data_IF_124921507273
#
_entry.id   IF_124921507273
#
_cell.length_a   1.000
_cell.length_b   1.000
_cell.length_c   1.000
_cell.angle_alpha   90.00
_cell.angle_beta   90.00
_cell.angle_gamma   90.00
#
_symmetry.space_group_name_H-M   'P 1'
#
loop_
_entity.id
_entity.type
_entity.pdbx_description
1 polymer ?
#
# COMPACT_ATOMS: atom_id res chain seq x y z
N UNK A 1 9.34 -14.26 -11.69
CA UNK A 1 8.09 -14.96 -10.91
C UNK A 1 8.65 -14.53 -9.93
N UNK A 2 7.05 -14.30 -9.25
CA UNK A 2 6.96 -14.16 -7.50
C UNK A 2 6.67 -15.67 -7.03
N UNK A 3 7.85 -15.84 -5.98
CA UNK A 3 7.85 -16.97 -5.08
C UNK A 3 6.66 -16.89 -3.90
N UNK A 4 6.65 -18.22 -3.23
CA UNK A 4 5.76 -18.67 -2.03
C UNK A 4 6.15 -17.29 -1.18
N UNK A 5 7.70 -17.51 -0.94
CA UNK A 5 8.38 -16.44 0.15
C UNK A 5 7.60 -14.98 -0.12
N UNK A 6 8.14 -14.19 -1.12
CA UNK A 6 7.36 -13.35 -1.24
C UNK A 6 5.87 -12.68 -0.95
N UNK A 7 5.41 -13.69 -1.55
CA UNK A 7 3.79 -13.94 -1.67
C UNK A 7 3.61 -13.97 0.07
N UNK A 8 4.10 -14.85 0.94
CA UNK A 8 3.58 -14.47 2.46
C UNK A 8 4.00 -13.53 3.24
N UNK A 9 4.27 -12.40 2.63
CA UNK A 9 4.72 -11.51 3.20
C UNK A 9 4.00 -10.34 3.15
N UNK A 10 2.39 -10.74 2.80
CA UNK A 10 1.00 -9.99 2.15
C UNK A 10 -0.03 -11.01 2.54
N UNK A 11 -1.32 -10.47 3.35
CA UNK A 11 -1.34 -9.16 3.68
C UNK A 11 -0.61 -8.64 4.86
N UNK A 12 -0.29 -7.51 4.77
CA UNK A 12 0.48 -6.76 6.21
C UNK A 12 -0.73 -7.05 7.38
N UNK A 13 -0.27 -8.14 7.67
CA UNK A 13 -1.79 -7.86 9.57
C UNK A 13 -1.42 -7.45 10.44
N UNK A 14 0.15 -6.92 10.92
CA UNK A 14 0.37 -6.10 12.45
C UNK A 14 1.47 -5.57 12.05
N UNK A 15 2.11 -4.90 12.93
CA UNK A 15 3.59 -4.31 13.17
C UNK A 15 4.51 -5.06 12.75
N UNK A 16 4.95 -5.87 13.24
CA UNK A 16 6.12 -6.37 13.12
C UNK A 16 5.98 -7.29 11.52
N UNK A 17 5.43 -7.53 10.88
CA UNK A 17 5.41 -7.92 9.23
C UNK A 17 5.15 -6.20 8.67
N UNK A 18 4.84 -5.42 9.50
CA UNK A 18 4.80 -4.36 8.18
C UNK A 18 6.17 -3.36 8.46
N UNK A 19 7.21 -3.80 9.19
CA UNK A 19 8.22 -3.57 10.14
C UNK A 19 9.68 -4.49 9.16
N UNK A 20 9.43 -5.53 9.00
CA UNK A 20 10.04 -6.55 8.07
C UNK A 20 9.86 -6.20 6.41
N UNK A 21 8.74 -6.26 6.01
CA UNK A 21 8.58 -5.37 4.79
C UNK A 21 8.95 -4.21 4.42
N UNK A 22 9.07 -3.35 5.42
CA UNK A 22 10.02 -2.02 5.34
C UNK A 22 11.24 -2.36 4.75
N UNK A 23 12.21 -3.10 6.08
CA UNK A 23 12.86 -3.06 5.83
C UNK A 23 13.93 -3.64 4.88
N UNK A 24 12.87 -5.36 4.27
CA UNK A 24 13.20 -5.53 3.03
C UNK A 24 13.00 -4.64 1.87
N UNK A 25 12.35 -4.03 1.93
CA UNK A 25 11.93 -3.06 0.90
C UNK A 25 13.49 -2.01 0.34
N UNK A 26 13.68 -1.61 1.89
CA UNK A 26 14.71 -0.97 2.33
C UNK A 26 16.24 -1.23 1.34
N UNK A 27 16.81 -3.06 2.00
CA UNK A 27 17.80 -3.01 2.19
C UNK A 27 17.47 -4.75 1.00
N UNK A 28 16.95 -5.44 0.15
CA UNK A 28 16.86 -6.24 -0.46
C UNK A 28 16.50 -5.43 -1.43
N UNK A 29 17.16 -5.63 -2.77
CA UNK A 29 17.18 -5.30 -3.89
C UNK A 29 16.14 -6.32 -4.80
N UNK A 30 15.96 -7.60 -4.56
CA UNK A 30 15.93 -8.59 -5.05
C UNK A 30 14.24 -8.34 -4.43
N UNK A 31 14.15 -8.45 -3.64
CA UNK A 31 12.72 -8.33 -2.56
C UNK A 31 12.56 -6.54 -3.51
N UNK A 32 13.29 -6.41 -4.17
CA UNK A 32 12.75 -4.52 -4.48
C UNK A 32 11.62 -5.15 -5.66
N UNK A 33 12.59 -5.29 -6.57
CA UNK A 33 12.33 -5.89 -8.04
C UNK A 33 10.79 -6.67 -7.71
N UNK A 34 10.92 -7.79 -6.77
CA UNK A 34 9.69 -8.41 -7.07
C UNK A 34 8.03 -7.60 -6.60
N UNK A 35 8.49 -6.48 -6.02
CA UNK A 35 8.29 -5.45 -5.66
C UNK A 35 7.01 -4.82 -6.07
N UNK A 36 7.98 -4.33 -7.46
CA UNK A 36 7.93 -3.61 -7.98
C UNK A 36 6.62 -4.37 -9.47
N UNK A 37 7.27 -5.57 -9.72
CA UNK A 37 6.55 -6.36 -10.56
C UNK A 37 5.28 -6.62 -9.89
N UNK A 38 5.15 -7.38 -8.93
CA UNK A 38 3.53 -7.36 -8.20
C UNK A 38 2.82 -6.07 -8.07
N UNK A 39 3.34 -5.35 -8.00
CA UNK A 39 2.62 -3.83 -8.50
C UNK A 39 2.09 -3.61 -9.70
N UNK A 40 2.68 -3.88 -10.88
CA UNK A 40 2.65 -3.52 -12.18
C UNK A 40 1.77 -4.84 -12.67
N UNK A 41 1.30 -6.14 -12.02
CA UNK A 41 1.41 -6.78 -12.13
C UNK A 41 -0.30 -6.65 -11.71
N UNK A 42 -1.04 -5.34 -11.45
CA UNK A 42 -2.42 -5.25 -10.86
C UNK A 42 -2.71 -3.94 -11.87
N UNK A 43 -3.64 -3.43 -12.33
CA UNK A 43 -3.81 -2.05 -12.83
C UNK A 43 -5.01 -1.53 -12.24
N UNK A 44 -5.48 -0.36 -13.07
CA UNK A 44 -6.94 0.42 -12.36
C UNK A 44 -7.17 1.25 -13.68
N UNK A 45 -8.44 1.36 -13.67
CA UNK A 45 -8.90 2.00 -14.72
C UNK A 45 -8.22 3.66 -14.45
N UNK A 46 -7.44 3.94 -13.21
CA UNK A 46 -7.31 5.22 -13.30
C UNK A 46 -6.32 4.99 -12.38
N UNK A 47 -5.21 6.00 -11.75
CA UNK A 47 -3.97 6.02 -11.01
C UNK A 47 -4.53 5.89 -9.48
N UNK A 48 -5.49 6.37 -9.04
CA UNK A 48 -6.47 6.45 -7.83
C UNK A 48 -6.46 5.14 -8.01
N UNK A 49 -7.44 4.12 -8.44
CA UNK A 49 -8.17 2.62 -8.79
C UNK A 49 -6.50 1.77 -8.11
N UNK A 50 -5.66 2.10 -9.15
CA UNK A 50 -4.46 1.28 -9.02
C UNK A 50 -4.00 1.11 -7.86
N UNK A 51 -3.73 2.54 -7.15
CA UNK A 51 -2.98 2.72 -5.41
C UNK A 51 -4.12 1.83 -4.84
N UNK A 52 -5.65 2.26 -4.74
CA UNK A 52 -6.58 1.45 -4.16
C UNK A 52 -6.54 -0.11 -4.14
N UNK A 53 -5.98 -0.36 -5.21
CA UNK A 53 -5.97 -1.98 -5.26
C UNK A 53 -4.70 -2.70 -4.92
N UNK A 54 -3.43 -1.98 -5.06
CA UNK A 54 -2.21 -2.79 -4.35
C UNK A 54 -2.14 -2.00 -2.43
N UNK A 55 -3.22 -0.85 -2.16
CA UNK A 55 -3.39 -1.24 -0.41
C UNK A 55 -3.79 -1.82 -0.09
N UNK A 56 -5.04 -2.74 -0.86
CA UNK A 56 -5.84 -3.75 -0.27
C UNK A 56 -5.26 -4.96 -0.31
N UNK A 57 -4.04 -5.08 -1.42
CA UNK A 57 -3.25 -5.81 -1.24
C UNK A 57 -1.92 -6.27 -0.48
N UNK A 58 -1.66 -5.21 0.07
CA UNK A 58 -0.26 -5.06 1.15
C UNK A 58 -1.14 -5.07 2.63
N UNK A 59 -2.28 -4.51 2.60
CA UNK A 59 -3.06 -4.24 4.31
C UNK A 59 -4.03 -5.36 4.32
N UNK A 60 -3.90 -5.86 5.30
CA UNK A 60 -5.55 -6.05 5.50
C UNK A 60 -6.26 -5.15 6.29
N UNK A 61 -7.31 -5.27 6.25
CA UNK A 61 -7.99 -3.73 7.20
C UNK A 61 -8.26 -3.98 8.21
N UNK A 62 -7.97 -4.83 9.32
CA UNK A 62 -7.58 -4.49 10.83
C UNK A 62 -6.55 -4.16 10.87
N UNK A 63 -5.49 -4.81 10.01
CA UNK A 63 -3.99 -3.42 10.13
C UNK A 63 -4.41 -2.28 9.63
N UNK A 64 -4.83 -2.13 8.56
CA UNK A 64 -4.85 -0.58 7.77
C UNK A 64 -5.47 0.23 9.32
N UNK A 65 -6.67 -0.29 9.91
CA UNK A 65 -7.35 0.75 11.02
C UNK A 65 -6.52 1.49 12.04
N UNK A 66 -5.50 0.42 12.12
CA UNK A 66 -4.32 1.03 13.36
C UNK A 66 -3.05 1.94 12.72
N UNK A 67 -3.30 1.54 11.50
CA UNK A 67 -2.26 2.86 10.38
C UNK A 67 -2.77 4.38 10.41
N UNK A 68 -1.87 5.31 10.28
CA UNK A 68 -1.88 6.37 9.49
C UNK A 68 -0.78 6.72 8.83
N UNK A 69 -0.90 7.77 7.70
CA UNK A 69 -0.15 8.69 7.03
C UNK A 69 0.73 9.02 7.61
N UNK A 70 0.86 10.36 8.51
CA UNK A 70 1.21 11.36 8.96
C UNK A 70 1.79 10.78 10.58
N UNK A 71 1.32 10.30 11.53
CA UNK A 71 1.27 9.85 12.63
C UNK A 71 0.16 11.10 13.53
N UNK A 72 -0.45 11.95 13.16
CA UNK A 72 -1.12 12.85 13.61
C UNK A 72 -2.37 12.51 14.15
N UNK A 73 -3.13 11.68 13.96
CA UNK A 73 -4.48 10.72 13.77
C UNK A 73 -4.39 9.79 15.14
N UNK A 74 -5.61 11.02 16.23
CA UNK A 74 -5.39 9.64 17.68
C UNK A 74 -5.59 8.19 17.40
N UNK A 75 -5.04 7.80 18.45
CA UNK A 75 -5.02 5.90 18.58
C UNK A 75 -4.99 5.27 17.49
N UNK A 76 -3.92 5.69 16.90
CA UNK A 76 -3.36 5.06 15.52
C UNK A 76 -1.90 4.65 15.83
N UNK A 77 -1.24 3.27 15.73
CA UNK A 77 0.13 2.85 16.27
C UNK A 77 1.09 2.89 15.07
N UNK A 78 0.56 3.21 13.91
CA UNK A 78 1.50 2.88 13.08
C UNK A 78 1.36 4.12 11.63
N UNK A 79 2.49 4.60 12.17
CA UNK A 79 2.90 5.98 10.55
C UNK A 79 3.55 5.18 9.32
N UNK A 80 2.81 5.62 8.27
CA UNK A 80 3.28 4.21 6.68
C UNK A 80 4.06 5.41 5.90
N UNK A 81 3.93 6.87 5.89
CA UNK A 81 3.42 7.63 4.70
C UNK A 81 4.90 7.86 4.42
N UNK A 82 5.68 8.06 5.25
CA UNK A 82 7.11 7.55 4.89
C UNK A 82 8.28 6.77 4.54
N UNK A 83 7.39 5.57 4.55
CA UNK A 83 7.97 4.35 4.10
C UNK A 83 8.21 4.20 2.62
N UNK A 84 9.62 2.91 2.28
CA UNK A 84 10.08 2.66 1.27
C UNK A 84 8.98 2.31 0.64
N UNK A 85 8.20 1.29 1.18
CA UNK A 85 6.96 0.73 0.77
C UNK A 85 6.03 1.25 0.08
N UNK A 86 6.00 2.28 0.40
CA UNK A 86 4.99 3.47 -0.30
C UNK A 86 5.54 4.21 -1.52
N UNK A 87 6.80 4.34 -1.50
CA UNK A 87 8.09 5.22 -2.51
C UNK A 87 8.14 4.18 -3.60
N UNK A 88 7.97 2.88 -3.70
CA UNK A 88 7.62 1.89 -4.70
C UNK A 88 6.76 1.90 -4.89
N UNK A 89 5.77 1.82 -4.45
CA UNK A 89 4.01 2.24 -5.09
C UNK A 89 3.65 3.06 -5.86
N UNK A 90 4.16 4.70 -5.37
CA UNK A 90 4.24 5.59 -5.53
C UNK A 90 5.10 5.98 -7.36
N UNK A 91 6.14 5.39 -7.16
CA UNK A 91 7.05 5.27 -8.47
C UNK A 91 6.66 4.39 -9.42
N UNK A 92 6.36 3.09 -9.17
CA UNK A 92 5.62 1.94 -10.24
C UNK A 92 4.10 2.88 -10.84
N UNK A 93 3.21 3.40 -9.72
CA UNK A 93 1.69 3.80 -10.27
C UNK A 93 2.73 4.90 -11.84
N UNK A 94 2.74 6.15 -10.97
CA UNK A 94 3.28 7.16 -11.97
C UNK A 94 4.39 6.62 -13.43
N UNK A 95 4.73 5.83 -13.36
CA UNK A 95 5.53 5.18 -14.32
C UNK A 95 4.73 3.89 -15.52
N UNK A 96 3.25 3.41 -14.93
CA UNK A 96 2.45 2.85 -15.61
C UNK A 96 1.32 4.03 -16.09
N UNK A 97 1.71 5.25 -15.30
CA UNK A 97 0.55 6.35 -15.83
C UNK A 97 0.85 6.88 -17.34
N UNK A 98 2.23 6.90 -17.46
CA UNK A 98 3.09 8.32 -18.06
C UNK A 98 2.67 8.60 -19.40
N UNK A 99 1.67 7.42 -19.61
CA UNK A 99 0.85 7.76 -20.80
C UNK A 99 -0.66 8.65 -20.79
N UNK A 100 -1.09 8.85 -19.53
CA UNK A 100 -2.21 9.21 -19.36
C UNK A 100 -2.41 10.74 -19.18
N UNK A 101 -3.04 11.80 -19.38
CA UNK A 101 -3.96 13.05 -19.63
C UNK A 101 -3.41 13.80 -17.88
N UNK A 102 -3.29 12.75 -17.29
CA UNK A 102 -3.35 13.12 -15.80
C UNK A 102 -2.30 12.59 -14.75
N UNK A 103 -1.39 13.53 -14.83
CA UNK A 103 -0.01 12.88 -13.91
C UNK A 103 -0.75 12.73 -12.37
N UNK A 104 0.10 11.95 -11.62
CA UNK A 104 -0.12 11.47 -10.83
C UNK A 104 1.48 12.72 -9.83
N UNK A 105 0.36 13.30 -9.14
CA UNK A 105 1.69 13.86 -8.37
C UNK A 105 1.79 13.72 -6.87
N UNK A 106 2.80 14.09 -6.30
CA UNK A 106 3.14 13.46 -4.80
C UNK A 106 2.42 13.55 -4.19
N UNK A 107 1.27 15.08 -4.24
CA UNK A 107 0.29 15.38 -2.98
C UNK A 107 -1.28 14.69 -3.40
N UNK A 108 -1.37 14.49 -4.67
CA UNK A 108 -2.48 13.34 -5.46
C UNK A 108 -2.65 12.08 -4.34
N UNK A 109 -1.27 11.42 -4.63
CA UNK A 109 -0.60 10.43 -4.17
C UNK A 109 -0.89 10.30 -2.80
N UNK A 110 -0.25 11.07 -1.62
CA UNK A 110 -0.34 11.05 -0.37
C UNK A 110 -2.07 11.23 0.61
N UNK A 111 -3.04 11.93 -0.84
CA UNK A 111 -3.92 12.15 -0.18
C UNK A 111 -4.83 10.76 -0.49
N UNK A 112 -4.78 10.27 -1.87
CA UNK A 112 -5.23 8.49 -1.69
C UNK A 112 -4.92 7.94 -0.97
N UNK A 113 -3.56 7.99 -0.56
CA UNK A 113 -3.24 6.90 0.31
C UNK A 113 -3.88 7.35 1.92
N UNK A 114 -4.36 8.75 2.11
CA UNK A 114 -4.36 8.99 3.23
C UNK A 114 -6.22 8.89 3.65
N UNK A 115 -6.88 9.23 2.31
CA UNK A 115 -8.19 8.40 2.28
C UNK A 115 -8.26 7.14 2.33
N UNK A 116 -7.61 6.32 1.72
CA UNK A 116 -7.81 4.77 1.78
C UNK A 116 -7.45 4.39 3.17
N UNK A 117 -6.71 5.06 3.84
CA UNK A 117 -6.10 4.69 5.31
C UNK A 117 -7.65 4.76 6.12
N UNK A 118 -8.68 6.44 5.81
CA UNK A 118 -9.11 6.77 6.83
C UNK A 118 -10.56 5.60 6.94
N UNK A 119 -10.47 4.77 5.32
CA UNK A 119 -12.05 4.32 5.05
C UNK A 119 -11.63 2.51 5.79
N UNK A 120 -10.37 2.33 6.02
CA UNK A 120 -9.92 1.23 6.50
C UNK A 120 -11.76 0.66 7.67
N UNK A 121 -11.48 1.50 8.77
CA UNK A 121 -12.62 1.29 9.65
C UNK A 121 -14.11 0.90 9.23
N UNK A 122 -14.51 1.38 7.83
CA UNK A 122 -15.76 1.21 7.33
C UNK A 122 -15.81 -0.05 6.55
N UNK A 123 -14.05 -0.20 5.60
CA UNK A 123 -14.11 -1.95 5.01
C UNK A 123 -14.11 -2.75 5.99
N UNK A 124 -13.76 -2.81 6.92
CA UNK A 124 -13.72 -4.05 7.84
C UNK A 124 -15.03 -3.95 8.79
N UNK A 125 -15.66 -2.75 8.96
CA UNK A 125 -16.98 -3.39 9.48
C UNK A 125 -17.78 -4.14 8.26
N UNK A 126 -17.80 -3.56 6.67
CA UNK A 126 -18.23 -4.37 5.98
C UNK A 126 -17.88 -5.79 5.55
N UNK A 127 -16.77 -5.95 5.68
CA UNK A 127 -17.01 -7.54 5.66
C UNK A 127 -16.68 -8.44 7.16
N UNK A 128 -17.24 -8.24 7.93
CA UNK A 128 -17.70 -8.68 8.79
C UNK A 128 -19.37 -8.62 9.01
N UNK A 129 -19.83 -7.87 8.74
CA UNK A 129 -21.37 -8.14 7.94
C UNK A 129 -21.74 -8.67 6.87
N UNK A 130 -20.66 -9.56 6.12
CA UNK A 130 -20.99 -10.25 4.42
C UNK A 130 -20.50 -11.67 5.19
N UNK A 131 -19.96 -12.06 6.45
CA UNK A 131 -19.51 -13.36 7.14
C UNK A 131 -20.81 -13.80 7.97
#
# INVERSE_FOLDING_TARGET
HLDLDFLSKFPLNDYAMYLDVKDLTLNDFSFKIKLEYFIRNFGGANSKNHVHRILGKFFNDEYATKCTRTGREKNKTTTVGQSELLNVLKKVVKECSSGNSVELTDSKFENIVAEWLRYASIRLARSKRAD
#
